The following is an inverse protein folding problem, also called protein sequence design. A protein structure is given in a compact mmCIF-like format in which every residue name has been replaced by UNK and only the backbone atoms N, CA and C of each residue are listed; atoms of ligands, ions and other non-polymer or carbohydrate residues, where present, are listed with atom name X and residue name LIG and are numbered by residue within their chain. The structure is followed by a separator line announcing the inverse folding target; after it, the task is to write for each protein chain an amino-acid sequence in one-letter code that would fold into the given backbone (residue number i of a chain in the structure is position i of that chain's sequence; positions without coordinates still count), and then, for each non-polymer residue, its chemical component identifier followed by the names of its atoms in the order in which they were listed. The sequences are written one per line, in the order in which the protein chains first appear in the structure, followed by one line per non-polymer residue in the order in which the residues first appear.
data_IF_581442787182
#
_entry.id   IF_581442787182
#
_cell.length_a   1.000
_cell.length_b   1.000
_cell.length_c   1.000
_cell.angle_alpha   90.00
_cell.angle_beta   90.00
_cell.angle_gamma   90.00
#
_symmetry.space_group_name_H-M   'P 1'
#
loop_
_entity.id
_entity.type
_entity.pdbx_description
1 polymer ?
#
# COMPACT_ATOMS: atom_id res chain seq x y z
N UNK A 1 12.31 50.67 38.70
CA UNK A 1 10.62 50.39 38.79
C UNK A 1 10.67 50.33 37.12
N UNK A 2 11.25 51.83 36.35
CA UNK A 2 10.94 51.67 34.80
C UNK A 2 11.76 50.43 33.58
N UNK A 3 13.08 50.89 34.16
CA UNK A 3 14.23 50.20 33.55
C UNK A 3 13.71 48.59 33.64
N UNK A 4 13.48 47.87 34.89
CA UNK A 4 12.96 46.51 34.50
C UNK A 4 11.77 46.04 33.86
N UNK A 5 10.55 47.11 33.83
CA UNK A 5 9.84 46.95 32.52
C UNK A 5 10.38 46.83 31.53
N UNK A 6 11.04 48.07 30.92
CA UNK A 6 12.15 48.27 29.97
C UNK A 6 12.67 46.72 28.99
N UNK A 7 13.12 45.89 30.32
CA UNK A 7 13.97 45.17 29.69
C UNK A 7 13.09 43.93 30.00
N UNK A 8 12.38 43.85 30.67
CA UNK A 8 11.09 43.07 30.27
C UNK A 8 9.98 43.02 28.83
N UNK A 9 9.72 43.85 28.61
CA UNK A 9 9.17 44.35 27.19
C UNK A 9 10.06 43.73 26.49
N UNK A 10 11.58 44.10 26.11
CA UNK A 10 12.82 43.80 25.46
C UNK A 10 12.76 42.44 25.25
N UNK A 11 12.57 41.57 26.38
CA UNK A 11 12.81 40.30 26.23
C UNK A 11 11.61 39.22 25.63
N UNK A 12 10.55 40.13 26.47
CA UNK A 12 9.21 39.68 25.72
C UNK A 12 9.05 39.57 24.08
N UNK A 13 9.59 40.96 23.67
CA UNK A 13 9.80 41.28 22.18
C UNK A 13 10.38 40.43 21.39
N UNK A 14 12.01 40.34 21.98
CA UNK A 14 13.26 39.26 21.55
C UNK A 14 12.43 38.29 21.43
N UNK A 15 12.02 37.41 22.38
CA UNK A 15 11.18 35.83 22.74
C UNK A 15 10.42 35.71 21.73
N UNK A 16 9.51 37.15 21.47
CA UNK A 16 7.92 36.34 20.20
C UNK A 16 8.82 36.68 19.09
N UNK A 17 9.31 37.76 18.61
CA UNK A 17 10.13 37.29 17.09
C UNK A 17 10.74 36.14 16.67
N UNK A 18 11.94 35.77 17.67
CA UNK A 18 12.38 34.80 17.60
C UNK A 18 11.55 33.28 17.11
N UNK A 19 10.48 33.02 18.06
CA UNK A 19 9.10 32.01 17.53
C UNK A 19 8.43 32.28 16.42
N UNK A 20 8.65 33.52 16.06
CA UNK A 20 7.56 33.81 15.10
C UNK A 20 8.53 33.27 13.52
N UNK A 21 9.75 34.08 13.83
CA UNK A 21 10.84 33.62 12.97
C UNK A 21 11.47 32.26 12.49
N UNK A 22 11.12 31.51 13.74
CA UNK A 22 11.57 30.21 13.58
C UNK A 22 9.73 29.27 13.07
N UNK A 23 8.93 29.82 13.70
CA UNK A 23 8.18 29.11 13.05
C UNK A 23 8.09 29.42 11.42
N UNK A 24 8.05 30.98 11.19
CA UNK A 24 7.94 31.07 9.33
C UNK A 24 9.50 30.65 8.49
N UNK A 25 10.33 30.43 9.70
CA UNK A 25 11.83 29.38 8.65
C UNK A 25 10.97 27.94 8.83
N UNK A 26 10.23 26.99 9.70
CA UNK A 26 10.06 25.88 9.63
C UNK A 26 8.47 25.57 9.04
N UNK A 27 7.91 26.67 8.71
CA UNK A 27 6.78 26.82 7.60
C UNK A 27 7.52 26.65 6.32
N UNK A 28 8.40 28.19 5.83
CA UNK A 28 9.02 28.13 4.33
C UNK A 28 10.04 26.10 4.08
N UNK A 29 10.58 26.08 5.60
CA UNK A 29 11.44 24.59 5.27
C UNK A 29 10.35 23.18 4.58
N UNK A 30 9.13 23.59 5.03
CA UNK A 30 8.23 22.15 5.04
C UNK A 30 7.55 22.25 3.63
N UNK A 31 7.18 24.18 3.37
CA UNK A 31 6.56 24.21 2.33
C UNK A 31 7.60 23.97 0.66
N UNK A 32 8.98 23.92 1.46
CA UNK A 32 10.05 23.21 0.36
C UNK A 32 9.88 22.12 0.24
N UNK A 33 9.61 21.22 1.08
CA UNK A 33 10.20 19.99 0.77
C UNK A 33 8.70 19.03 0.67
N UNK A 34 8.68 19.20 -0.18
CA UNK A 34 7.32 18.80 -1.65
C UNK A 34 5.67 18.37 -0.88
N UNK A 35 5.30 18.90 0.25
CA UNK A 35 4.31 19.27 1.40
C UNK A 35 3.42 19.79 0.14
N UNK A 36 3.41 20.78 -0.44
CA UNK A 36 2.56 21.62 -0.93
C UNK A 36 1.78 21.09 -1.88
N UNK A 37 2.10 20.10 -2.56
CA UNK A 37 1.34 18.66 -3.11
C UNK A 37 0.16 18.37 -1.84
N UNK A 38 0.33 17.73 -1.27
CA UNK A 38 -0.36 17.63 0.12
C UNK A 38 -1.21 18.49 1.07
N UNK A 39 -0.52 20.10 1.66
CA UNK A 39 -0.99 21.30 2.00
C UNK A 39 -2.34 21.50 0.83
N UNK A 40 -2.14 21.89 -0.63
CA UNK A 40 -3.21 22.01 -1.29
C UNK A 40 -4.45 21.09 -1.61
N UNK A 41 -4.18 19.71 -1.04
CA UNK A 41 -5.04 18.59 -0.51
C UNK A 41 -5.91 19.27 0.45
N UNK A 42 -5.24 19.16 1.42
CA UNK A 42 -5.80 19.40 2.64
C UNK A 42 -6.74 20.90 2.77
N UNK A 43 -6.12 22.12 1.62
CA UNK A 43 -7.18 22.78 1.92
C UNK A 43 -8.17 22.88 0.94
N UNK A 44 -8.02 22.24 -0.35
CA UNK A 44 -9.10 21.79 -1.11
C UNK A 44 -10.53 21.11 -0.20
N UNK A 45 -9.58 20.15 0.44
CA UNK A 45 -10.47 19.28 1.67
C UNK A 45 -11.00 19.70 2.66
N UNK A 46 -10.45 20.64 3.52
CA UNK A 46 -10.94 21.55 4.32
C UNK A 46 -11.95 22.96 3.81
N UNK A 47 -11.93 23.55 2.55
CA UNK A 47 -12.91 24.11 2.48
C UNK A 47 -14.23 23.40 1.66
N UNK A 48 -13.88 22.38 0.99
CA UNK A 48 -15.20 21.76 1.09
C UNK A 48 -15.21 20.82 1.80
N UNK A 49 -14.75 20.33 3.27
CA UNK A 49 -15.51 19.84 4.73
C UNK A 49 -16.17 21.47 5.45
N UNK A 50 -15.71 22.38 5.57
CA UNK A 50 -16.50 23.58 5.45
C UNK A 50 -17.86 24.19 4.53
N UNK A 51 -17.99 24.10 3.60
CA UNK A 51 -18.78 24.00 2.93
C UNK A 51 -20.03 22.55 3.01
N UNK A 52 -19.56 21.68 3.62
CA UNK A 52 -20.33 20.55 3.79
C UNK A 52 -21.12 20.55 4.98
N UNK A 53 -20.36 21.69 6.38
CA UNK A 53 -20.60 21.59 7.43
C UNK A 53 -21.89 23.27 7.67
N UNK A 54 -21.67 23.90 6.53
CA UNK A 54 -22.32 25.17 6.81
C UNK A 54 -23.69 24.92 5.93
N UNK A 55 -24.65 25.19 6.96
CA UNK A 55 -26.13 24.97 6.31
C UNK A 55 -26.69 25.70 5.53
N UNK A 56 -26.02 26.24 4.36
CA UNK A 56 -26.75 27.39 3.42
C UNK A 56 -26.79 26.62 2.08
N UNK A 57 -27.89 26.60 1.86
CA UNK A 57 -28.66 25.81 0.53
C UNK A 57 -27.78 25.68 -0.48
N UNK A 58 -25.90 25.44 -0.81
CA UNK A 58 -25.35 25.50 -1.36
C UNK A 58 -25.99 24.71 -3.25
N UNK A 59 -26.08 25.20 -3.78
CA UNK A 59 -26.90 24.41 -5.09
C UNK A 59 -26.85 23.18 -5.87
N UNK A 60 -25.50 23.01 -5.62
CA UNK A 60 -25.11 21.47 -5.65
C UNK A 60 -24.63 20.43 -4.60
N UNK A 61 -24.87 20.52 -3.52
CA UNK A 61 -24.27 19.98 -2.30
C UNK A 61 -23.65 18.08 -2.66
N UNK A 62 -24.73 17.66 -3.35
CA UNK A 62 -24.06 16.45 -3.91
C UNK A 62 -23.08 16.76 -4.24
N UNK A 63 -22.53 17.13 -5.52
CA UNK A 63 -21.30 17.56 -6.01
C UNK A 63 -20.22 17.65 -5.34
N UNK A 64 -20.05 18.77 -3.93
CA UNK A 64 -19.04 18.50 -2.67
C UNK A 64 -18.92 17.10 -2.52
N UNK A 65 -20.34 16.45 -1.99
CA UNK A 65 -20.42 15.13 -1.10
C UNK A 65 -19.41 14.36 -2.32
N UNK A 66 -19.94 14.10 -3.66
CA UNK A 66 -19.32 13.42 -4.24
C UNK A 66 -17.48 13.55 -4.39
N UNK A 67 -17.12 14.97 -4.29
CA UNK A 67 -15.89 15.19 -4.43
C UNK A 67 -15.05 14.94 -3.15
N UNK A 68 -15.52 15.02 -2.06
CA UNK A 68 -15.13 14.40 -0.64
C UNK A 68 -14.86 12.61 -1.07
N UNK A 69 -15.95 12.09 -1.35
CA UNK A 69 -16.07 10.52 -1.52
C UNK A 69 -14.92 10.25 -1.93
N UNK A 70 -14.22 10.64 -3.67
CA UNK A 70 -13.51 10.24 -4.60
C UNK A 70 -11.95 10.86 -3.42
N UNK A 71 -11.79 11.84 -2.84
CA UNK A 71 -10.69 12.09 -2.02
C UNK A 71 -10.23 10.94 -0.84
N UNK A 72 -11.24 10.56 -0.10
CA UNK A 72 -11.35 9.72 0.59
C UNK A 72 -11.19 8.28 -0.23
N UNK A 73 -11.91 7.68 -0.97
CA UNK A 73 -11.46 6.59 -1.62
C UNK A 73 -10.08 6.09 -2.11
N UNK A 74 -9.54 7.61 -2.94
CA UNK A 74 -8.22 7.28 -3.08
C UNK A 74 -7.34 7.20 -1.80
N UNK A 75 -7.56 7.78 -1.23
CA UNK A 75 -6.37 7.83 -0.10
C UNK A 75 -6.54 6.60 0.78
N UNK A 76 -7.79 5.57 1.12
CA UNK A 76 -8.13 4.37 1.68
C UNK A 76 -7.08 3.62 0.35
N UNK A 77 -7.34 3.71 -0.73
CA UNK A 77 -6.83 3.18 -1.62
C UNK A 77 -4.86 3.20 -1.83
N UNK A 78 -4.76 4.06 -1.37
CA UNK A 78 -3.13 4.25 -1.28
C UNK A 78 -2.55 3.22 -0.12
N UNK A 79 -3.58 3.34 1.14
CA UNK A 79 -2.84 3.01 2.37
C UNK A 79 -2.64 1.51 2.18
N UNK A 80 -4.05 1.21 1.43
CA UNK A 80 -4.19 -0.77 1.52
C UNK A 80 -3.22 -1.00 0.56
N UNK A 81 -2.51 -0.39 -0.62
CA UNK A 81 -1.81 -0.98 -1.68
C UNK A 81 -0.26 -0.92 -0.43
N UNK A 82 -0.16 0.29 0.03
CA UNK A 82 0.88 0.75 0.85
C UNK A 82 1.36 -0.47 2.03
N UNK A 83 0.00 -1.05 2.30
CA UNK A 83 -0.19 -2.16 3.25
C UNK A 83 0.57 -3.81 2.49
N UNK A 84 -0.34 -3.47 1.39
CA UNK A 84 0.27 -4.82 1.04
C UNK A 84 1.53 -4.88 0.52
N UNK A 85 1.94 -3.87 0.27
CA UNK A 85 3.28 -4.18 -0.84
C UNK A 85 4.56 -4.26 0.32
N UNK A 86 4.22 -3.55 1.92
CA UNK A 86 5.28 -4.07 3.07
C UNK A 86 4.52 -5.44 3.34
N UNK A 87 3.62 -6.22 2.94
CA UNK A 87 3.54 -7.31 3.44
C UNK A 87 4.30 -8.41 2.86
N UNK A 88 4.86 -7.70 1.53
CA UNK A 88 5.32 -8.36 -0.03
C UNK A 88 4.17 -9.16 -0.46
N UNK A 89 2.98 -8.84 -0.83
CA UNK A 89 1.94 -8.99 -1.50
C UNK A 89 2.22 -8.62 -3.08
N UNK A 90 1.81 -9.91 -3.97
CA UNK A 90 1.60 -9.35 -5.40
C UNK A 90 0.86 -8.63 -6.06
N UNK A 91 1.07 -7.50 -6.18
CA UNK A 91 -0.37 -6.21 -6.78
C UNK A 91 -0.06 -6.47 -8.16
N UNK A 92 0.31 -7.17 -8.86
CA UNK A 92 0.37 -7.24 -10.19
C UNK A 92 0.59 -5.49 -10.98
N UNK A 93 -0.29 -5.11 -11.67
CA UNK A 93 -0.11 -4.13 -12.47
C UNK A 93 -0.67 -2.60 -11.53
N UNK A 94 -1.11 -2.99 -10.43
CA UNK A 94 -2.34 -2.08 -9.53
C UNK A 94 -1.15 -0.87 -9.34
N UNK A 95 0.07 -0.70 -8.96
CA UNK A 95 1.02 0.28 -8.32
C UNK A 95 1.72 1.13 -9.67
N UNK A 96 1.72 0.70 -11.03
CA UNK A 96 1.65 1.32 -12.34
C UNK A 96 0.22 2.10 -12.75
N UNK A 97 -1.15 1.41 -12.62
CA UNK A 97 -2.13 2.56 -13.05
C UNK A 97 -2.39 3.35 -11.79
N UNK A 98 -2.17 2.91 -10.63
CA UNK A 98 -1.99 4.08 -9.47
C UNK A 98 -2.47 5.79 -9.62
N UNK A 99 -1.52 5.82 -10.42
CA UNK A 99 -1.02 7.35 -10.72
C UNK A 99 -2.23 8.47 -11.71
N UNK A 100 -2.13 7.03 -12.60
CA UNK A 100 -3.24 7.43 -13.87
C UNK A 100 -5.01 7.55 -13.68
N UNK A 101 -5.25 6.65 -12.20
CA UNK A 101 -6.34 6.72 -11.46
C UNK A 101 -6.30 8.11 -10.66
N UNK A 102 -5.43 8.53 -9.82
CA UNK A 102 -5.48 10.03 -9.11
C UNK A 102 -5.74 10.86 -9.74
N UNK A 103 -4.81 10.79 -11.35
CA UNK A 103 -5.26 12.17 -11.94
C UNK A 103 -6.78 12.30 -12.94
N UNK A 104 -6.82 11.17 -13.30
CA UNK A 104 -8.39 11.46 -13.12
C UNK A 104 -9.28 11.54 -11.98
N UNK A 105 -8.94 11.06 -11.04
CA UNK A 105 -9.64 11.06 -9.82
C UNK A 105 -9.58 13.17 -9.64
N UNK A 106 -8.17 13.46 -9.17
CA UNK A 106 -8.25 14.88 -9.42
C UNK A 106 -8.97 15.56 -10.56
N UNK A 107 -8.92 15.36 -11.55
CA UNK A 107 -9.93 15.97 -13.14
C UNK A 107 -11.29 15.84 -12.45
N UNK A 108 -11.59 14.91 -11.57
CA UNK A 108 -12.71 14.58 -11.73
C UNK A 108 -13.42 15.84 -9.96
N UNK A 109 -12.14 15.88 -9.14
CA UNK A 109 -12.38 16.34 -8.05
C UNK A 109 -12.81 18.26 -8.63
N UNK A 110 -11.91 18.65 -9.44
CA UNK A 110 -11.67 19.69 -9.70
C UNK A 110 -13.00 20.13 -10.43
N UNK A 111 -13.52 19.60 -11.65
CA UNK A 111 -14.93 19.51 -12.38
C UNK A 111 -16.12 19.29 -11.11
N UNK A 112 -16.08 18.82 -10.53
CA UNK A 112 -17.24 18.60 -9.32
C UNK A 112 -17.20 19.65 -8.45
N UNK A 113 -16.15 20.53 -8.27
CA UNK A 113 -15.75 21.67 -7.66
C UNK A 113 -16.28 22.78 -8.05
N UNK A 114 -16.34 22.76 -9.37
CA UNK A 114 -16.81 24.15 -10.31
C UNK A 114 -18.90 23.69 -10.18
N UNK A 115 -18.99 22.72 -9.84
CA UNK A 115 -20.38 22.67 -9.59
C UNK A 115 -21.24 22.77 -8.63
N UNK A 116 -20.09 22.74 -7.67
CA UNK A 116 -20.64 23.36 -6.15
C UNK A 116 -21.19 24.76 -5.78
N UNK A 117 -20.68 25.94 -6.93
CA UNK A 117 -21.05 26.81 -7.22
C UNK A 117 -22.22 27.54 -8.63
N UNK A 118 -22.95 26.67 -8.82
CA UNK A 118 -23.39 26.29 -10.56
C UNK A 118 -24.92 25.72 -10.31
N UNK A 119 -25.72 26.31 -11.12
CA UNK A 119 -26.74 25.33 -10.97
C UNK A 119 -27.03 24.37 -12.58
N UNK A 120 -25.88 24.60 -13.16
CA UNK A 120 -26.17 23.30 -14.46
C UNK A 120 -26.33 22.04 -14.26
N UNK A 121 -26.38 21.51 -15.35
CA UNK A 121 -27.17 20.04 -15.27
C UNK A 121 -25.64 19.39 -15.09
N UNK A 122 -25.78 18.58 -13.37
CA UNK A 122 -24.31 18.20 -12.89
C UNK A 122 -24.69 16.36 -13.69
N UNK A 123 -25.57 15.88 -13.81
CA UNK A 123 -26.70 14.40 -13.85
C UNK A 123 -25.33 13.28 -14.20
N UNK A 124 -24.71 13.85 -15.52
CA UNK A 124 -23.62 13.44 -16.08
C UNK A 124 -21.72 13.10 -15.46
N UNK A 125 -21.75 14.15 -14.96
CA UNK A 125 -20.64 14.26 -14.00
C UNK A 125 -21.04 13.79 -12.87
N UNK A 126 -21.92 13.81 -12.17
CA UNK A 126 -21.83 12.76 -10.95
C UNK A 126 -22.47 11.23 -11.24
N UNK A 127 -22.61 10.56 -12.03
CA UNK A 127 -22.79 9.76 -12.75
C UNK A 127 -21.45 8.82 -13.32
N UNK A 128 -20.52 10.01 -13.77
CA UNK A 128 -19.31 10.04 -14.01
C UNK A 128 -18.46 9.52 -12.92
N UNK A 129 -18.62 10.51 -11.48
CA UNK A 129 -17.88 10.27 -10.17
C UNK A 129 -18.84 9.03 -9.83
N UNK A 130 -19.31 8.30 -9.68
CA UNK A 130 -20.40 7.52 -9.15
C UNK A 130 -19.63 6.01 -9.76
N UNK A 131 -19.45 5.75 -11.18
CA UNK A 131 -18.73 4.79 -12.17
C UNK A 131 -17.40 4.94 -11.28
N UNK A 132 -16.52 5.79 -11.41
CA UNK A 132 -15.25 5.94 -10.88
C UNK A 132 -14.93 5.60 -9.48
N UNK A 133 -16.23 5.59 -8.46
CA UNK A 133 -15.62 5.50 -7.39
C UNK A 133 -16.30 3.72 -7.08
N UNK A 134 -17.23 3.13 -7.97
CA UNK A 134 -17.19 1.91 -8.04
C UNK A 134 -15.64 1.18 -8.32
N UNK A 135 -15.04 1.43 -9.30
CA UNK A 135 -13.78 0.68 -9.52
C UNK A 135 -12.76 1.58 -8.90
N UNK A 136 -13.13 2.26 -7.88
CA UNK A 136 -12.00 2.34 -6.86
C UNK A 136 -12.61 1.39 -5.39
N UNK A 137 -13.44 0.70 -5.67
CA UNK A 137 -14.16 0.43 -4.44
C UNK A 137 -13.70 -1.75 -5.13
N UNK A 138 -13.42 -1.62 -6.31
CA UNK A 138 -13.37 -3.30 -7.25
C UNK A 138 -12.43 -2.96 -7.04
N UNK A 139 -11.08 -2.19 -7.11
CA UNK A 139 -9.70 -2.11 -6.99
C UNK A 139 -8.96 -2.54 -5.62
N UNK A 140 -9.89 -1.88 -4.76
CA UNK A 140 -9.64 -1.92 -2.96
C UNK A 140 -10.20 -3.28 -2.65
N UNK A 141 -10.91 -3.96 -3.30
CA UNK A 141 -11.08 -5.32 -2.89
C UNK A 141 -10.33 -6.40 -3.53
N UNK A 142 -9.94 -6.01 -4.57
CA UNK A 142 -8.53 -6.87 -5.47
C UNK A 142 -7.37 -6.70 -4.31
N UNK A 143 -7.13 -5.76 -4.32
CA UNK A 143 -6.21 -5.04 -3.27
C UNK A 143 -6.08 -5.91 -1.90
N UNK A 144 -7.24 -6.13 -1.39
CA UNK A 144 -7.28 -6.39 0.09
C UNK A 144 -7.56 -8.59 -0.24
N UNK A 145 -7.70 -8.74 -1.52
CA UNK A 145 -8.32 -9.86 -1.22
C UNK A 145 -6.34 -10.38 -2.11
N UNK A 146 -5.76 -10.20 -2.78
CA UNK A 146 -4.05 -10.21 -2.86
C UNK A 146 -3.20 -9.88 -1.60
N UNK A 147 -4.02 -9.04 -0.65
CA UNK A 147 -2.97 -8.96 0.80
C UNK A 147 -3.25 -10.40 1.33
N UNK A 148 -4.37 -10.95 1.50
CA UNK A 148 -5.14 -12.07 1.83
C UNK A 148 -4.73 -13.29 1.56
N UNK A 149 -4.22 -13.47 0.01
CA UNK A 149 -3.85 -14.08 -0.67
C UNK A 149 -2.77 -15.30 0.27
N UNK A 150 -2.18 -16.03 0.47
CA UNK A 150 -1.02 -16.68 0.84
C UNK A 150 -0.03 -16.67 0.27
N UNK A 151 1.32 -16.14 0.61
CA UNK A 151 2.58 -15.79 -0.28
C UNK A 151 2.59 -17.07 -1.35
N UNK A 152 2.27 -17.25 -2.19
CA UNK A 152 2.05 -18.32 -3.26
C UNK A 152 4.09 -19.35 -3.43
N UNK A 153 4.63 -18.14 -2.88
CA UNK A 153 6.28 -18.32 -2.71
C UNK A 153 6.34 -19.34 -1.32
N UNK A 154 5.78 -19.32 -0.35
CA UNK A 154 5.68 -19.82 0.87
C UNK A 154 5.38 -21.43 0.33
N UNK A 155 4.36 -21.74 -0.24
CA UNK A 155 3.98 -22.91 -1.00
C UNK A 155 4.72 -23.41 -1.86
N UNK A 156 5.86 -22.74 -2.49
CA UNK A 156 5.80 -23.27 -3.49
C UNK A 156 7.58 -23.46 -3.08
N UNK A 157 8.18 -22.45 -1.98
CA UNK A 157 9.30 -23.20 -1.53
C UNK A 157 8.77 -24.59 -0.83
N UNK A 158 8.03 -24.51 0.05
CA UNK A 158 7.55 -25.96 0.36
C UNK A 158 7.71 -27.17 -0.14
N UNK A 159 6.54 -26.74 -1.53
CA UNK A 159 6.52 -27.78 -2.36
C UNK A 159 7.67 -28.23 -3.02
N UNK A 160 8.92 -27.54 -3.27
CA UNK A 160 10.16 -27.58 -3.53
C UNK A 160 11.14 -28.51 -2.42
N UNK A 161 10.86 -27.89 -1.62
CA UNK A 161 11.30 -29.09 -0.21
C UNK A 161 11.39 -30.21 -0.18
N UNK A 162 9.77 -30.20 -0.19
CA UNK A 162 8.81 -31.65 -0.10
C UNK A 162 9.65 -32.70 -1.44
N UNK A 163 9.38 -32.00 -2.45
CA UNK A 163 10.22 -32.53 -3.59
C UNK A 163 11.70 -32.68 -3.44
N UNK A 164 12.70 -32.19 -2.96
CA UNK A 164 13.90 -32.26 -2.94
C UNK A 164 13.88 -33.96 -1.97
N UNK A 165 13.67 -33.52 -0.85
CA UNK A 165 12.75 -34.22 0.12
C UNK A 165 12.95 -35.66 -0.62
N UNK A 166 11.53 -35.76 -1.36
CA UNK A 166 11.52 -37.01 -2.25
C UNK A 166 12.66 -37.69 -2.88
N UNK A 167 12.89 -36.56 -3.68
CA UNK A 167 14.31 -37.25 -4.45
C UNK A 167 15.54 -37.61 -3.65
N UNK A 168 15.84 -37.06 -2.64
CA UNK A 168 17.21 -37.48 -1.88
C UNK A 168 16.30 -38.96 -1.09
N UNK A 169 15.07 -39.24 -0.72
CA UNK A 169 15.00 -40.88 0.07
C UNK A 169 14.92 -41.30 -1.19
N UNK A 170 14.36 -41.71 -2.33
CA UNK A 170 14.17 -41.92 -3.78
C UNK A 170 15.81 -42.10 -4.17
N UNK A 171 16.81 -41.09 -3.88
CA UNK A 171 18.10 -41.73 -4.22
C UNK A 171 19.00 -42.47 -3.26
N UNK A 172 18.49 -42.60 -2.16
CA UNK A 172 19.02 -43.38 -1.18
C UNK A 172 18.59 -44.71 -1.20
N UNK A 173 17.38 -45.23 -1.70
CA UNK A 173 16.88 -46.17 -1.57
C UNK A 173 17.27 -46.78 -2.92
N UNK A 174 17.45 -45.91 -4.12
CA UNK A 174 18.03 -46.39 -5.23
C UNK A 174 19.29 -46.53 -5.07
N UNK A 175 20.14 -46.24 -4.51
CA UNK A 175 21.39 -46.40 -3.64
C UNK A 175 21.67 -47.87 -2.60
N UNK A 176 20.85 -48.45 -2.15
CA UNK A 176 20.62 -49.51 -1.22
C UNK A 176 20.51 -50.53 -2.30
N UNK A 177 19.38 -50.41 -3.14
CA UNK A 177 19.02 -51.93 -3.84
C UNK A 177 20.46 -51.75 -5.04
N UNK A 178 20.55 -51.16 -5.38
CA UNK A 178 22.12 -51.28 -6.30
C UNK A 178 23.62 -51.69 -5.33
N UNK A 179 23.26 -51.33 -4.46
CA UNK A 179 24.19 -51.49 -3.46
C UNK A 179 24.59 -53.13 -2.69
N UNK A 180 23.27 -53.64 -2.79
CA UNK A 180 22.81 -54.84 -2.22
C UNK A 180 23.33 -55.90 -3.59
N UNK A 181 24.71 -56.14 -4.05
CA UNK A 181 25.20 -57.01 -4.28
C UNK A 181 24.46 -58.18 -3.81
N UNK A 182 24.93 -59.44 -4.67
CA UNK A 182 24.22 -60.60 -4.15
C UNK A 182 24.97 -61.42 -3.28
N UNK A 183 25.55 -61.26 -2.39
CA UNK A 183 25.98 -61.83 -1.12
C UNK A 183 25.80 -63.27 -0.94
N UNK A 184 24.96 -63.68 -1.75
CA UNK A 184 24.05 -65.11 -1.54
C UNK A 184 25.11 -66.19 -2.97
N UNK A 185 25.54 -65.73 -3.70
CA UNK A 185 26.22 -66.75 -4.35
C UNK A 185 27.53 -67.09 -3.45
N UNK A 186 26.69 -67.97 -2.93
CA UNK A 186 27.61 -69.19 -1.53
C UNK A 186 27.84 -70.02 -3.15
N UNK A 187 29.82 -70.29 -3.02
CA UNK A 187 29.98 -71.63 -3.87
C UNK A 187 29.58 -72.51 -3.15
N UNK A 188 28.61 -73.53 -3.54
CA UNK A 188 28.47 -74.55 -3.33
C UNK A 188 30.09 -75.38 -4.31
N UNK A 189 30.40 -76.42 -3.39
CA UNK A 189 31.57 -76.61 -3.70
C UNK A 189 32.83 -76.87 -3.99
N UNK A 190 33.33 -77.68 -2.86
CA UNK A 190 34.18 -78.46 -3.42
C UNK A 190 35.16 -79.43 -1.91
N UNK A 191 34.10 -80.33 -1.30
CA UNK A 191 34.65 -81.84 -1.03
C UNK A 191 36.21 -82.01 0.32
N UNK A 192 35.70 -82.03 1.13
CA UNK A 192 37.46 -83.02 2.28
C UNK A 192 37.65 -84.43 1.76
N UNK A 193 39.00 -83.92 1.15
CA UNK A 193 39.57 -84.95 0.44
C UNK A 193 40.43 -85.87 1.76
N UNK A 194 39.49 -86.73 2.44
CA UNK A 194 40.50 -87.93 2.70
C UNK A 194 41.61 -88.47 2.66
N UNK A 195 42.39 -88.28 4.28
CA UNK A 195 43.71 -89.15 4.45
C UNK A 195 43.32 -90.45 4.24
N UNK A 196 44.30 -90.80 3.47
CA UNK A 196 44.56 -92.75 4.11
C UNK A 196 46.42 -92.82 3.04
N UNK A 197 47.19 -92.83 3.97
CA UNK A 197 48.19 -94.41 3.98
C UNK A 197 49.11 -94.49 2.77
#
# INVERSE_FOLDING_TARGET
MLEFLIVVALVGLLLTGVLVGTAVLLLRRLLRSRLVLTATDLVTDGVLAVSACRPRATPNRAAALRALRVSRAHRLLRERVALAQRAGAHLGDVPTVLPRLEAEGRRLRVALGRLVGSTAAARELLDRADRHLATLADLTEVVDAAAEAPAVDDLLARDAEEAALGLRLHTAAYTELMGREPQGAEPADRRPGRAAS
#
